data_IF_031346972910
#
_entry.id   IF_031346972910
#
_cell.length_a   1.000
_cell.length_b   1.000
_cell.length_c   1.000
_cell.angle_alpha   90.00
_cell.angle_beta   90.00
_cell.angle_gamma   90.00
#
_symmetry.space_group_name_H-M   'P 1'
#
loop_
_entity.id
_entity.type
_entity.pdbx_description
1 polymer ?
#
# COMPACT_ATOMS: atom_id res chain seq x y z
N UNK A 1 -8.75 -25.14 8.77
CA UNK A 1 -7.18 -24.00 8.89
C UNK A 1 -7.64 -22.61 8.92
N UNK A 2 -6.63 -22.19 9.70
CA UNK A 2 -6.78 -20.60 9.98
C UNK A 2 -6.35 -19.78 8.87
N UNK A 3 -6.14 -19.83 7.87
CA UNK A 3 -5.96 -19.26 6.71
C UNK A 3 -7.02 -19.07 5.78
N UNK A 4 -7.71 -20.41 5.76
CA UNK A 4 -9.06 -20.18 4.68
C UNK A 4 -9.68 -19.70 5.69
N UNK A 5 -9.85 -19.68 7.35
CA UNK A 5 -11.04 -18.65 8.04
C UNK A 5 -10.95 -17.43 7.74
N UNK A 6 -9.43 -17.05 7.79
CA UNK A 6 -9.39 -15.38 7.50
C UNK A 6 -9.59 -14.85 5.96
N UNK A 7 -9.89 -15.59 5.05
CA UNK A 7 -9.76 -15.53 3.54
C UNK A 7 -11.36 -15.36 3.53
N UNK A 8 -12.03 -16.26 4.05
CA UNK A 8 -13.72 -16.05 4.28
C UNK A 8 -14.03 -15.11 4.99
N UNK A 9 -13.37 -14.51 5.93
CA UNK A 9 -14.16 -13.54 7.04
C UNK A 9 -13.75 -12.30 6.35
N UNK A 10 -12.94 -12.03 5.26
CA UNK A 10 -12.65 -10.76 4.40
C UNK A 10 -13.46 -11.44 3.23
N UNK A 11 -14.06 -12.23 2.65
CA UNK A 11 -14.89 -12.00 1.54
C UNK A 11 -16.59 -12.03 2.10
N UNK A 12 -16.50 -12.43 3.32
CA UNK A 12 -18.02 -12.07 3.97
C UNK A 12 -17.66 -10.50 4.30
N UNK A 13 -17.41 -9.73 5.01
CA UNK A 13 -16.61 -8.52 5.02
C UNK A 13 -17.22 -7.57 3.48
N UNK A 14 -16.60 -8.19 2.00
CA UNK A 14 -16.70 -7.77 1.60
C UNK A 14 -18.11 -7.43 0.46
N UNK A 15 -18.72 -8.92 0.72
CA UNK A 15 -20.23 -8.84 0.39
C UNK A 15 -21.53 -8.01 1.12
N UNK A 16 -21.01 -8.25 2.44
CA UNK A 16 -21.69 -7.15 3.54
C UNK A 16 -20.96 -6.63 4.64
N UNK A 17 -21.12 -5.37 4.01
CA UNK A 17 -20.69 -3.82 4.35
C UNK A 17 -20.59 -3.99 6.05
N UNK A 18 -21.15 -4.86 6.53
CA UNK A 18 -20.78 -4.63 8.27
C UNK A 18 -21.42 -5.99 8.46
N UNK A 19 -20.89 -6.70 9.31
CA UNK A 19 -21.34 -8.13 10.19
C UNK A 19 -20.96 -7.40 11.52
N UNK A 20 -21.92 -8.10 12.42
CA UNK A 20 -21.58 -8.34 14.29
C UNK A 20 -20.43 -9.11 14.42
N UNK A 21 -20.15 -9.39 15.47
CA UNK A 21 -19.13 -10.53 16.29
C UNK A 21 -19.82 -11.79 16.32
N UNK A 22 -21.21 -11.75 16.79
CA UNK A 22 -22.06 -13.30 16.25
C UNK A 22 -22.26 -12.86 15.14
N UNK A 23 -22.63 -12.67 13.95
CA UNK A 23 -22.86 -12.54 12.74
C UNK A 23 -21.61 -14.14 12.16
N UNK A 24 -20.80 -13.03 12.94
CA UNK A 24 -19.16 -13.76 12.01
C UNK A 24 -18.71 -15.24 12.37
N UNK A 25 -19.13 -14.97 13.99
CA UNK A 25 -18.97 -16.60 14.92
C UNK A 25 -19.99 -17.49 14.23
N UNK A 26 -21.06 -16.95 13.80
CA UNK A 26 -21.80 -18.06 13.45
C UNK A 26 -21.56 -18.45 11.78
N UNK A 27 -21.31 -17.67 10.73
CA UNK A 27 -21.18 -17.79 9.63
C UNK A 27 -19.90 -18.65 9.16
N UNK A 28 -18.56 -18.27 10.51
CA UNK A 28 -17.05 -18.84 10.25
C UNK A 28 -17.18 -20.16 10.98
N UNK A 29 -18.50 -20.50 12.20
CA UNK A 29 -18.44 -21.52 13.05
C UNK A 29 -17.02 -21.73 13.85
N UNK A 30 -17.39 -19.95 14.53
CA UNK A 30 -16.07 -19.81 15.51
C UNK A 30 -16.48 -19.28 16.93
N UNK A 31 -15.99 -18.54 18.07
CA UNK A 31 -16.20 -18.07 18.67
C UNK A 31 -16.34 -16.36 18.89
N UNK A 32 -17.22 -15.64 19.11
CA UNK A 32 -16.66 -14.40 18.83
C UNK A 32 -15.17 -13.76 19.65
N UNK A 33 -14.54 -14.65 20.41
CA UNK A 33 -13.09 -14.25 21.01
C UNK A 33 -12.37 -14.54 19.92
N UNK A 34 -12.60 -15.61 19.08
CA UNK A 34 -11.70 -15.65 18.16
C UNK A 34 -12.18 -14.82 16.55
N UNK A 35 -13.20 -14.23 16.36
CA UNK A 35 -13.34 -13.70 14.92
C UNK A 35 -12.32 -12.05 15.73
N UNK A 36 -12.37 -11.30 17.23
CA UNK A 36 -11.78 -10.51 17.62
C UNK A 36 -10.41 -11.06 17.37
N UNK A 37 -9.85 -12.34 17.63
CA UNK A 37 -8.38 -12.13 17.01
C UNK A 37 -8.11 -12.68 15.84
N UNK A 38 -9.05 -12.74 14.66
CA UNK A 38 -9.00 -13.31 13.43
C UNK A 38 -9.13 -11.54 12.98
N UNK A 39 -9.81 -10.95 13.48
CA UNK A 39 -10.04 -8.95 13.05
C UNK A 39 -8.78 -8.82 13.03
N UNK A 40 -7.99 -8.80 14.54
CA UNK A 40 -6.35 -8.38 15.11
C UNK A 40 -6.04 -8.77 13.71
N UNK A 41 -5.67 -10.31 13.39
CA UNK A 41 -4.75 -10.81 12.51
C UNK A 41 -4.67 -10.17 11.22
N UNK A 42 -5.81 -9.75 10.62
CA UNK A 42 -6.27 -9.60 9.57
C UNK A 42 -5.29 -7.79 9.36
N UNK A 43 -5.81 -6.79 10.66
CA UNK A 43 -5.31 -5.73 10.88
C UNK A 43 -4.08 -5.83 10.49
N UNK A 44 -3.41 -6.80 11.41
CA UNK A 44 -1.47 -6.50 11.12
C UNK A 44 -0.92 -6.74 9.74
N UNK A 45 -2.11 -8.15 9.14
CA UNK A 45 -1.59 -8.22 7.96
C UNK A 45 -1.87 -7.36 7.08
N UNK A 46 -2.57 -5.65 6.88
CA UNK A 46 -2.37 -5.18 6.41
C UNK A 46 -4.10 -5.00 5.65
N UNK A 47 -4.65 -5.71 5.97
CA UNK A 47 -6.04 -5.86 5.84
C UNK A 47 -6.84 -4.61 6.63
N UNK A 48 -7.81 -3.69 6.02
CA UNK A 48 -8.38 -2.51 6.69
C UNK A 48 -9.42 -2.94 7.42
N UNK A 49 -9.61 -4.17 8.29
CA UNK A 49 -10.98 -4.38 9.35
C UNK A 49 -11.06 -3.28 10.62
N UNK A 50 -11.82 -2.74 10.99
CA UNK A 50 -12.37 -2.26 11.69
C UNK A 50 -13.74 -2.46 12.63
N UNK A 51 -13.60 -2.21 13.96
CA UNK A 51 -14.50 -2.36 14.64
C UNK A 51 -15.02 -1.35 15.19
N UNK A 52 -16.57 -1.09 14.67
CA UNK A 52 -17.60 0.24 15.48
C UNK A 52 -17.97 -0.44 16.50
N UNK A 53 -18.28 0.64 17.27
CA UNK A 53 -18.79 0.72 18.76
C UNK A 53 -20.32 0.65 18.89
N UNK A 54 -20.98 -0.08 19.25
CA UNK A 54 -22.85 -0.01 19.79
C UNK A 54 -23.73 -1.35 19.05
N UNK A 55 -24.77 -1.12 19.89
CA UNK A 55 -26.19 -1.94 19.29
C UNK A 55 -25.78 -1.83 17.80
N UNK A 56 -25.46 -1.02 17.15
CA UNK A 56 -25.76 -1.52 15.17
C UNK A 56 -24.27 -1.54 14.87
N UNK A 57 -23.11 -1.85 15.80
CA UNK A 57 -21.77 -2.04 15.74
C UNK A 57 -21.47 -2.91 15.17
N UNK A 58 -20.46 -3.23 14.49
CA UNK A 58 -19.88 -4.56 13.99
C UNK A 58 -18.33 -4.27 13.48
N UNK A 59 -17.87 -5.04 12.56
CA UNK A 59 -16.75 -5.43 12.35
C UNK A 59 -16.92 -5.15 10.55
N UNK A 60 -16.06 -4.28 9.95
CA UNK A 60 -16.72 -3.59 8.38
C UNK A 60 -15.15 -3.14 7.67
N UNK A 61 -14.97 -3.17 6.66
CA UNK A 61 -13.82 -3.05 5.98
C UNK A 61 -13.62 -1.25 5.39
N UNK A 62 -12.55 -0.79 5.86
CA UNK A 62 -12.48 0.84 5.39
C UNK A 62 -12.83 0.98 3.43
N UNK A 63 -13.36 1.60 3.38
CA UNK A 63 -13.43 2.19 2.00
C UNK A 63 -13.61 0.68 1.30
N UNK A 64 -14.30 0.23 1.24
CA UNK A 64 -15.42 -1.10 0.26
C UNK A 64 -13.86 -1.50 -0.52
N UNK A 65 -13.17 -1.90 0.62
CA UNK A 65 -11.77 -3.13 0.20
C UNK A 65 -12.30 -4.07 -0.53
N UNK A 66 -12.14 -4.09 -2.21
CA UNK A 66 -11.96 -5.22 -2.36
C UNK A 66 -10.42 -5.69 -2.79
N UNK A 67 -10.63 -7.16 -2.93
CA UNK A 67 -8.58 -7.91 -3.14
C UNK A 67 -8.61 -7.93 -4.52
N UNK A 68 -8.62 -6.31 -4.33
CA UNK A 68 -6.86 -5.70 -5.99
C UNK A 68 -6.17 -5.72 -4.92
N UNK A 69 -4.81 -5.07 -5.46
CA UNK A 69 -3.54 -4.59 -5.30
C UNK A 69 -3.90 -3.77 -4.24
N UNK A 70 -5.03 -3.58 -3.39
CA UNK A 70 -4.85 -2.72 -2.17
C UNK A 70 -4.29 -3.29 -0.73
N UNK A 71 -3.79 -4.17 -0.57
CA UNK A 71 -2.98 -5.03 0.60
C UNK A 71 -1.16 -4.17 0.36
N UNK A 72 -1.10 -3.33 -0.88
CA UNK A 72 0.67 -2.88 -0.52
C UNK A 72 -0.10 -1.69 0.16
N UNK A 73 0.86 -1.45 1.15
CA UNK A 73 0.96 -0.25 2.15
C UNK A 73 1.72 0.81 1.64
N UNK A 74 1.02 2.11 1.96
CA UNK A 74 1.78 3.36 1.88
C UNK A 74 3.54 3.43 1.45
N UNK A 75 4.15 2.85 1.98
CA UNK A 75 5.67 2.92 2.37
C UNK A 75 5.87 1.44 0.82
N UNK A 76 5.22 1.02 0.81
CA UNK A 76 5.70 -0.25 0.29
C UNK A 76 5.38 0.08 -1.65
N UNK A 77 4.26 0.65 -1.38
CA UNK A 77 4.08 1.62 -3.00
C UNK A 77 4.96 2.36 -2.77
N UNK A 78 5.59 3.51 -1.94
CA UNK A 78 6.62 4.65 -2.24
C UNK A 78 7.94 3.83 -2.62
N UNK A 79 8.22 2.70 -2.09
CA UNK A 79 9.49 2.20 -2.25
C UNK A 79 9.44 1.41 -3.67
N UNK A 80 8.45 0.75 -4.13
CA UNK A 80 8.28 0.30 -5.44
C UNK A 80 8.14 1.22 -6.60
N UNK A 81 8.01 2.87 -5.80
CA UNK A 81 7.91 3.98 -7.17
C UNK A 81 9.17 4.62 -7.11
N UNK A 82 9.98 4.74 -5.80
CA UNK A 82 11.29 5.17 -5.85
C UNK A 82 12.38 4.43 -6.28
N UNK A 83 12.19 2.90 -6.79
CA UNK A 83 12.81 2.06 -7.46
C UNK A 83 13.34 2.26 -8.97
N UNK A 84 12.08 3.08 -9.36
CA UNK A 84 12.67 3.45 -10.72
C UNK A 84 11.79 1.96 -11.80
N UNK A 85 12.45 2.26 -13.14
CA UNK A 85 12.57 0.68 -13.90
C UNK A 85 14.09 0.78 -13.93
N UNK A 86 14.64 -0.63 -13.30
CA UNK A 86 16.42 -0.76 -13.44
C UNK A 86 16.62 -0.70 -14.74
N UNK A 87 17.53 -0.05 -14.71
CA UNK A 87 18.41 0.61 -15.90
C UNK A 87 18.74 -1.28 -16.46
N UNK A 88 19.00 -2.17 -15.91
CA UNK A 88 19.16 -3.85 -16.26
C UNK A 88 17.83 -4.37 -17.19
N UNK A 89 16.45 -4.14 -16.63
CA UNK A 89 15.33 -3.76 -17.83
C UNK A 89 15.47 -3.51 -18.77
N UNK A 90 15.74 -1.96 -19.00
CA UNK A 90 15.68 -1.54 -20.09
C UNK A 90 16.64 -1.93 -21.26
N UNK A 91 18.37 -2.31 -20.45
CA UNK A 91 19.13 -3.19 -21.04
C UNK A 91 18.79 -4.85 -21.92
N UNK A 92 17.62 -4.86 -21.34
CA UNK A 92 17.40 -6.26 -21.63
C UNK A 92 15.61 -5.90 -22.54
N UNK A 93 15.28 -4.54 -23.22
CA UNK A 93 14.38 -4.50 -23.99
C UNK A 93 12.91 -3.97 -23.17
N UNK A 94 12.62 -4.57 -22.13
CA UNK A 94 11.74 -4.61 -21.23
C UNK A 94 11.29 -2.82 -20.76
N UNK A 95 11.67 -2.19 -20.99
CA UNK A 95 11.62 -0.57 -20.26
C UNK A 95 10.16 -0.64 -20.42
N UNK A 96 9.64 -0.72 -21.90
CA UNK A 96 7.98 -0.33 -22.16
C UNK A 96 6.82 -1.28 -20.94
N UNK A 97 7.07 -2.61 -21.16
CA UNK A 97 6.93 -3.41 -20.98
C UNK A 97 6.43 -3.23 -18.65
N UNK A 98 7.72 -2.79 -18.18
CA UNK A 98 7.79 -2.06 -16.72
C UNK A 98 7.25 -0.99 -16.27
N UNK A 99 7.30 0.25 -17.58
CA UNK A 99 6.52 1.09 -17.66
C UNK A 99 4.99 1.21 -17.54
N UNK A 100 3.89 0.28 -18.55
CA UNK A 100 2.78 -0.16 -18.55
C UNK A 100 2.36 -1.09 -17.56
N UNK A 101 3.40 -2.07 -17.01
CA UNK A 101 3.05 -2.49 -15.51
C UNK A 101 2.87 -1.76 -14.64
N UNK A 102 4.08 -0.31 -14.30
CA UNK A 102 3.91 0.43 -13.62
C UNK A 102 2.54 1.48 -13.55
N UNK A 103 1.86 1.43 -14.56
CA UNK A 103 0.79 2.42 -14.59
C UNK A 103 -0.40 1.46 -14.18
N UNK A 104 -0.44 -0.18 -14.70
CA UNK A 104 -1.16 -0.73 -14.17
C UNK A 104 -1.53 -0.93 -12.71
N UNK A 105 -0.17 -1.04 -12.43
CA UNK A 105 -0.12 -0.99 -10.24
C UNK A 105 -0.64 0.32 -9.95
N UNK A 106 -0.47 1.43 -10.63
CA UNK A 106 -0.60 2.75 -9.99
C UNK A 106 -2.16 2.82 -10.34
N UNK A 107 -2.75 2.43 -11.69
CA UNK A 107 -3.89 2.28 -11.86
C UNK A 107 -5.41 1.62 -10.49
N UNK A 108 -4.41 -0.11 -10.62
CA UNK A 108 -5.14 -0.78 -9.04
C UNK A 108 -4.92 -0.35 -7.90
N UNK A 109 -3.84 1.34 -7.30
CA UNK A 109 -4.09 1.46 -6.07
C UNK A 109 -4.93 2.12 -5.44
N UNK A 110 -5.02 1.74 -4.15
CA UNK A 110 -6.52 3.09 -3.71
C UNK A 110 -5.83 4.41 -3.42
N UNK A 111 -7.35 5.35 -3.74
CA UNK A 111 -7.28 6.74 -4.01
C UNK A 111 -6.43 7.23 -2.50
N UNK A 112 -5.86 7.22 -1.60
CA UNK A 112 -4.72 7.47 -0.56
C UNK A 112 -2.92 7.34 -1.29
N UNK A 113 -3.03 6.33 -1.32
CA UNK A 113 -2.16 5.46 -1.64
C UNK A 113 -1.34 5.86 -3.22
N UNK A 114 -2.37 6.08 -4.53
CA UNK A 114 -2.24 6.71 -5.38
C UNK A 114 -1.88 8.45 -5.55
N UNK A 115 -1.97 8.99 -4.55
CA UNK A 115 -1.81 10.34 -4.21
C UNK A 115 -0.69 10.59 -4.04
N UNK A 116 -0.07 10.05 -2.86
CA UNK A 116 1.02 9.88 -2.17
C UNK A 116 2.15 9.40 -3.41
N UNK A 117 1.63 8.34 -4.16
CA UNK A 117 2.76 7.64 -5.27
C UNK A 117 2.85 8.90 -6.32
N UNK A 118 1.89 9.79 -6.80
CA UNK A 118 2.14 11.04 -7.52
C UNK A 118 3.26 11.77 -7.01
N UNK A 119 2.99 12.13 -5.94
CA UNK A 119 3.99 13.39 -5.20
C UNK A 119 4.91 12.77 -4.83
N UNK A 120 5.73 11.87 -4.69
CA UNK A 120 6.53 11.21 -5.29
C UNK A 120 7.34 10.79 -6.38
N UNK A 121 6.37 10.11 -7.47
CA UNK A 121 6.95 10.38 -8.73
C UNK A 121 7.19 11.40 -9.70
N UNK A 122 6.08 12.60 -9.07
CA UNK A 122 6.32 13.76 -9.51
C UNK A 122 7.96 14.56 -9.14
N UNK A 123 7.91 14.21 -8.00
CA UNK A 123 9.47 14.29 -7.14
C UNK A 123 11.01 13.98 -7.03
N UNK A 124 10.76 13.16 -7.67
CA UNK A 124 11.87 11.84 -7.64
C UNK A 124 12.29 11.69 -9.32
N UNK A 125 13.32 11.50 -9.33
CA UNK A 125 13.91 11.20 -10.49
C UNK A 125 15.08 10.27 -10.14
N UNK A 126 15.34 8.67 -10.59
CA UNK A 126 16.41 7.94 -10.22
C UNK A 126 17.15 7.94 -11.38
N UNK A 127 18.15 8.81 -11.82
CA UNK A 127 19.28 8.03 -12.67
C UNK A 127 20.30 7.85 -11.62
N UNK A 128 21.17 6.60 -12.25
CA UNK A 128 21.70 5.58 -11.98
C UNK A 128 22.89 4.84 -12.55
N UNK A 129 23.38 5.92 -12.84
CA UNK A 129 24.71 5.57 -14.15
C UNK A 129 25.94 4.61 -13.61
N UNK A 130 25.99 4.77 -12.43
CA UNK A 130 27.59 4.52 -12.03
C UNK A 130 27.45 2.91 -11.44
N UNK A 131 28.13 2.09 -12.07
CA UNK A 131 27.87 0.24 -11.72
C UNK A 131 29.69 0.21 -11.21
N UNK A 132 30.50 1.23 -10.39
CA UNK A 132 31.45 1.15 -9.99
C UNK A 132 31.79 2.13 -9.12
N UNK A 133 31.41 3.30 -8.71
CA UNK A 133 31.61 4.35 -7.69
C UNK A 133 30.47 4.49 -7.22
N UNK A 134 30.70 4.55 -5.83
CA UNK A 134 30.09 5.16 -4.78
C UNK A 134 29.59 6.30 -5.05
N UNK A 135 28.60 7.02 -5.27
CA UNK A 135 28.63 8.82 -5.38
C UNK A 135 28.25 9.42 -3.99
N UNK A 136 29.68 10.02 -3.78
CA UNK A 136 29.59 10.50 -2.84
C UNK A 136 28.42 11.80 -2.67
N UNK A 137 27.50 11.12 -1.16
CA UNK A 137 26.04 12.40 -1.33
C UNK A 137 26.94 14.12 -1.02
N UNK A 138 26.33 14.61 -2.19
CA UNK A 138 26.52 16.14 -2.33
C UNK A 138 26.19 16.69 -0.77
N UNK A 139 26.70 17.50 -0.19
CA UNK A 139 26.94 18.04 1.12
C UNK A 139 25.08 19.29 1.46
N UNK A 140 24.88 19.31 0.49
CA UNK A 140 23.41 19.86 0.02
C UNK A 140 22.31 19.14 0.14
N UNK A 141 22.79 17.73 -0.46
CA UNK A 141 21.46 16.69 -0.86
C UNK A 141 20.11 16.95 0.10
N UNK A 142 20.29 16.68 1.43
CA UNK A 142 19.08 16.80 2.61
C UNK A 142 18.46 17.67 2.43
N UNK A 143 19.11 18.87 2.47
CA UNK A 143 18.48 20.39 2.63
C UNK A 143 17.99 20.58 1.14
N UNK A 144 18.30 20.16 0.44
CA UNK A 144 17.58 20.28 -1.24
C UNK A 144 16.08 19.35 -1.31
N UNK A 145 16.22 17.77 -0.86
CA UNK A 145 15.09 16.98 -0.69
C UNK A 145 14.25 17.61 0.55
N UNK A 146 14.68 17.96 1.11
CA UNK A 146 13.14 18.27 2.38
C UNK A 146 12.86 19.58 1.19
N UNK A 147 13.35 20.70 0.93
CA UNK A 147 12.66 21.88 0.27
C UNK A 147 12.12 21.67 -1.02
N UNK A 148 12.27 20.39 -1.81
CA UNK A 148 11.45 19.59 -2.57
C UNK A 148 10.26 18.74 -2.26
N UNK A 149 10.47 18.16 -0.92
CA UNK A 149 9.10 17.86 -0.45
C UNK A 149 8.27 18.48 0.29
N UNK A 150 8.43 20.06 0.74
CA UNK A 150 7.70 21.11 1.39
C UNK A 150 7.13 22.12 -0.02
N UNK A 151 7.70 21.77 -1.39
CA UNK A 151 7.49 22.87 -2.38
C UNK A 151 7.95 24.28 -1.96
N UNK A 152 9.25 24.40 -1.81
CA UNK A 152 9.97 25.34 -1.01
C UNK A 152 10.58 25.49 -1.87
N UNK A 153 11.07 27.02 -2.72
CA UNK A 153 12.18 28.01 -3.85
C UNK A 153 12.97 27.53 -2.56
N UNK A 154 14.35 27.13 -3.48
CA UNK A 154 16.13 27.51 -3.15
C UNK A 154 16.38 28.69 -4.30
N UNK A 155 17.11 29.05 -3.72
CA UNK A 155 18.40 30.50 -4.33
C UNK A 155 19.78 29.56 -3.78
N UNK A 156 20.26 29.33 -4.97
CA UNK A 156 21.78 29.16 -5.00
C UNK A 156 22.54 30.85 -5.23
N UNK A 157 24.15 31.18 -4.89
CA UNK A 157 24.65 31.94 -4.75
C UNK A 157 25.69 31.46 -5.89
#
# INVERSE_FOLDING_TARGET
>A
MRAARLIRMVLLLQSRPRMTAAELAGELEVSERTVVRDAQALSEAGVPVYAERGRAGGYALVGGYRTGLTGLASEEAQALFLSGVPGALREMGLGEAASAARLKVSAALAPPVREASRAVNGRFHLDAPAWYTRPEAPGLLAPLAEAVWDDRRVAAA
#
